data_IF_628649055896
#
_entry.id   IF_628649055896
#
_cell.length_a   1.000
_cell.length_b   1.000
_cell.length_c   1.000
_cell.angle_alpha   90.00
_cell.angle_beta   90.00
_cell.angle_gamma   90.00
#
_symmetry.space_group_name_H-M   'P 1'
#
loop_
_entity.id
_entity.type
_entity.pdbx_description
1 polymer ?
#
# COMPACT_ATOMS: atom_id res chain seq x y z
N UNK A 1 7.69 10.69 24.76
CA UNK A 1 6.33 10.92 25.37
C UNK A 1 5.80 9.69 26.63
N UNK A 2 4.61 9.95 27.53
CA UNK A 2 3.92 9.31 28.02
C UNK A 2 2.80 9.07 27.11
N UNK A 3 2.62 7.56 27.10
CA UNK A 3 2.16 7.01 25.69
C UNK A 3 0.49 7.15 25.95
N UNK A 4 0.25 8.64 25.06
CA UNK A 4 -0.95 8.60 24.54
C UNK A 4 -1.81 7.63 24.09
N UNK A 5 -2.90 6.97 25.02
CA UNK A 5 -3.54 6.19 24.52
C UNK A 5 -4.25 6.28 22.79
N UNK A 6 -4.49 5.27 21.89
CA UNK A 6 -4.83 4.90 20.90
C UNK A 6 -6.48 5.93 21.17
N UNK A 7 -6.90 6.05 22.17
CA UNK A 7 -8.70 6.51 22.60
C UNK A 7 -8.17 7.90 22.26
N UNK A 8 -7.26 8.34 22.96
CA UNK A 8 -6.74 9.88 22.81
C UNK A 8 -6.48 10.55 21.77
N UNK A 9 -5.35 9.81 21.09
CA UNK A 9 -4.97 9.95 19.70
C UNK A 9 -6.43 10.18 18.66
N UNK A 10 -7.46 9.28 18.61
CA UNK A 10 -8.73 9.11 18.00
C UNK A 10 -9.32 10.50 18.34
N UNK A 11 -9.22 10.98 19.83
CA UNK A 11 -10.13 12.08 19.89
C UNK A 11 -9.52 13.39 19.68
N UNK A 12 -8.08 13.74 19.48
CA UNK A 12 -7.13 14.66 18.84
C UNK A 12 -7.74 14.42 17.18
N UNK A 13 -7.62 13.39 16.85
CA UNK A 13 -7.83 13.16 15.52
C UNK A 13 -9.05 13.49 15.37
N UNK A 14 -10.41 13.38 15.81
CA UNK A 14 -11.73 14.06 15.43
C UNK A 14 -11.61 15.67 15.70
N UNK A 15 -11.40 15.60 16.67
CA UNK A 15 -11.40 17.56 17.27
C UNK A 15 -10.45 18.47 16.07
N UNK A 16 -9.44 17.63 15.64
CA UNK A 16 -9.13 18.46 14.23
C UNK A 16 -9.44 18.04 12.76
N UNK A 17 -10.20 16.90 12.68
CA UNK A 17 -11.07 16.74 11.80
C UNK A 17 -12.37 17.73 11.38
N UNK A 18 -13.13 17.66 12.93
CA UNK A 18 -14.38 18.79 13.22
C UNK A 18 -13.90 20.43 12.84
N UNK A 19 -12.38 20.77 13.38
CA UNK A 19 -11.90 22.05 13.39
C UNK A 19 -11.44 22.41 11.73
N UNK A 20 -11.15 21.75 11.25
CA UNK A 20 -10.09 21.49 9.61
C UNK A 20 -11.97 22.06 8.83
N UNK A 21 -10.90 23.02 7.87
CA UNK A 21 -12.03 23.97 6.59
C UNK A 21 -12.56 22.40 5.45
N UNK A 22 -11.31 21.51 5.48
CA UNK A 22 -12.00 20.56 4.48
C UNK A 22 -10.62 19.24 4.62
N UNK A 23 -10.26 18.54 3.70
CA UNK A 23 -9.57 17.10 3.51
C UNK A 23 -8.90 16.97 2.36
N UNK A 24 -7.78 16.76 2.58
CA UNK A 24 -7.33 16.28 1.13
C UNK A 24 -6.55 14.79 1.74
N UNK A 25 -7.15 13.67 0.42
CA UNK A 25 -7.35 12.87 0.14
C UNK A 25 -6.28 12.68 -0.78
N UNK A 26 -5.27 10.89 -0.40
CA UNK A 26 -4.43 10.29 -1.36
C UNK A 26 -5.83 9.59 -2.02
N UNK A 27 -6.53 9.61 -2.51
CA UNK A 27 -7.25 9.07 -3.58
C UNK A 27 -7.74 9.81 -4.96
N UNK A 28 -8.90 9.13 -5.74
CA UNK A 28 -9.08 9.39 -7.10
C UNK A 28 -10.50 9.58 -6.99
N UNK A 29 -11.35 10.22 -7.80
CA UNK A 29 -12.83 10.41 -7.95
C UNK A 29 -13.50 8.88 -8.15
N UNK A 30 -13.00 8.15 -9.41
CA UNK A 30 -13.36 7.14 -10.06
C UNK A 30 -13.61 5.94 -8.92
N UNK A 31 -12.58 6.32 -8.35
CA UNK A 31 -12.17 5.00 -7.62
C UNK A 31 -13.46 4.56 -6.07
N UNK A 32 -13.77 6.03 -5.55
CA UNK A 32 -14.11 6.17 -4.35
C UNK A 32 -15.16 7.23 -4.58
N UNK A 33 -16.15 7.24 -5.31
CA UNK A 33 -17.27 8.25 -5.88
C UNK A 33 -18.17 8.45 -4.68
N UNK A 34 -18.87 6.77 -4.43
CA UNK A 34 -20.05 6.87 -3.65
C UNK A 34 -19.38 7.20 -1.85
N UNK A 35 -18.27 6.69 -1.67
CA UNK A 35 -17.28 7.51 -0.69
C UNK A 35 -17.70 8.94 -0.11
N UNK A 36 -17.07 9.49 -1.44
CA UNK A 36 -17.44 11.11 -1.16
C UNK A 36 -18.20 11.86 -1.35
N UNK A 37 -19.13 11.25 -2.24
CA UNK A 37 -20.30 11.94 -1.53
C UNK A 37 -21.33 12.22 -0.20
N UNK A 38 -20.68 10.60 0.38
CA UNK A 38 -21.03 10.29 1.50
C UNK A 38 -20.62 11.31 2.15
N UNK A 39 -19.28 11.90 2.65
CA UNK A 39 -18.31 12.20 3.31
C UNK A 39 -18.48 13.68 3.62
N UNK A 40 -19.14 14.39 1.78
CA UNK A 40 -19.15 15.88 1.60
C UNK A 40 -20.52 15.84 2.04
N UNK A 41 -22.12 14.94 1.93
CA UNK A 41 -22.81 14.83 2.90
C UNK A 41 -22.97 14.72 4.22
N UNK A 42 -21.68 14.53 4.67
CA UNK A 42 -21.85 13.73 6.25
C UNK A 42 -21.54 14.98 7.12
N UNK A 43 -19.99 15.56 6.21
CA UNK A 43 -19.50 16.74 6.65
C UNK A 43 -19.42 17.38 6.67
N UNK A 44 -20.16 18.23 5.37
CA UNK A 44 -20.47 19.71 5.05
C UNK A 44 -19.12 19.97 4.48
N UNK A 45 -17.86 19.47 4.34
CA UNK A 45 -16.74 19.98 3.95
C UNK A 45 -16.09 19.71 2.49
N UNK A 46 -15.42 20.69 2.23
CA UNK A 46 -14.56 20.56 1.19
C UNK A 46 -13.76 19.07 1.34
N UNK A 47 -13.80 18.62 -0.25
CA UNK A 47 -12.94 17.15 -0.29
C UNK A 47 -11.87 17.01 -1.24
N UNK A 48 -10.66 17.20 -0.93
CA UNK A 48 -9.85 17.48 -2.54
C UNK A 48 -9.19 15.80 -2.61
N UNK A 49 -9.73 15.35 -3.63
CA UNK A 49 -8.02 14.29 -3.81
C UNK A 49 -7.14 14.43 -4.61
N UNK A 50 -6.16 14.23 -4.38
CA UNK A 50 -4.85 14.53 -5.16
C UNK A 50 -3.92 13.02 -5.44
N UNK A 51 -4.43 11.96 -5.40
CA UNK A 51 -3.91 11.10 -5.62
C UNK A 51 -4.16 10.42 -7.15
N UNK A 52 -3.38 9.41 -7.18
CA UNK A 52 -2.79 8.67 -6.22
C UNK A 52 -1.45 9.32 -6.23
N UNK A 53 -0.93 9.55 -5.32
CA UNK A 53 0.30 10.03 -5.01
C UNK A 53 1.57 9.29 -5.19
N UNK A 54 1.50 7.71 -5.72
CA UNK A 54 2.26 6.67 -6.30
C UNK A 54 3.10 7.09 -7.61
N UNK A 55 1.95 8.29 -8.69
CA UNK A 55 1.84 8.32 -9.81
C UNK A 55 2.83 10.02 -9.84
N UNK A 56 2.52 10.42 -8.89
CA UNK A 56 3.10 11.77 -8.73
C UNK A 56 4.50 12.27 -8.66
N UNK A 57 5.60 11.06 -8.85
CA UNK A 57 7.28 11.44 -9.05
C UNK A 57 7.67 10.59 -9.51
N UNK A 58 7.40 10.42 -10.70
CA UNK A 58 7.73 9.75 -12.29
C UNK A 58 9.44 10.52 -12.31
N UNK A 59 9.88 11.63 -11.89
CA UNK A 59 11.29 12.39 -12.12
C UNK A 59 12.19 11.31 -10.95
N UNK A 60 12.94 11.72 -11.70
CA UNK A 60 14.67 10.46 -11.36
C UNK A 60 14.71 11.27 -9.95
N UNK A 61 14.66 12.80 -9.44
CA UNK A 61 14.71 13.58 -8.72
C UNK A 61 14.04 13.03 -7.49
N UNK A 62 12.73 12.60 -7.69
CA UNK A 62 11.76 12.13 -6.27
C UNK A 62 11.49 10.84 -6.16
N UNK A 63 12.59 9.80 -6.69
CA UNK A 63 12.82 8.26 -6.68
C UNK A 63 13.42 7.84 -4.96
N UNK A 64 14.43 9.25 -5.24
CA UNK A 64 15.32 9.19 -3.87
C UNK A 64 14.55 9.43 -2.58
N UNK A 65 13.19 10.06 -2.60
CA UNK A 65 12.25 10.47 -1.28
C UNK A 65 11.77 9.76 -1.35
N UNK A 66 11.04 8.33 -1.99
CA UNK A 66 10.15 7.58 -1.39
C UNK A 66 10.62 6.16 -0.88
N UNK A 67 12.01 5.87 -0.76
CA UNK A 67 12.56 4.83 -0.54
C UNK A 67 14.14 5.12 -0.76
N UNK A 68 15.08 4.28 0.22
CA UNK A 68 16.36 4.37 -0.15
C UNK A 68 16.65 3.71 -1.31
N UNK A 69 17.32 4.10 -2.53
CA UNK A 69 16.91 2.87 -3.72
C UNK A 69 18.70 1.91 -2.41
N UNK A 70 17.60 0.64 -2.74
CA UNK A 70 18.40 -0.07 -1.61
C UNK A 70 18.98 -1.46 -2.95
N UNK A 71 20.17 -1.61 -2.98
CA UNK A 71 20.55 -2.74 -4.03
C UNK A 71 20.18 -4.10 -4.12
N UNK A 72 18.97 -4.69 -3.12
CA UNK A 72 18.14 -5.18 -2.71
C UNK A 72 16.94 -5.10 -4.42
N UNK A 73 16.33 -4.12 -4.07
CA UNK A 73 15.50 -3.48 -5.19
C UNK A 73 16.18 -4.40 -6.50
N UNK A 74 16.80 -3.85 -7.30
CA UNK A 74 17.56 -4.03 -8.70
C UNK A 74 17.82 -5.67 -8.39
N UNK A 75 18.34 -6.41 -7.45
CA UNK A 75 18.34 -7.46 -7.93
C UNK A 75 16.41 -8.57 -7.61
N UNK A 76 15.94 -7.99 -7.09
CA UNK A 76 14.14 -8.01 -6.96
C UNK A 76 14.06 -7.93 -8.90
N UNK A 77 14.06 -7.11 -9.42
CA UNK A 77 13.33 -6.39 -10.84
C UNK A 77 14.16 -7.29 -11.67
N UNK A 78 15.66 -7.73 -11.44
CA UNK A 78 16.74 -8.48 -12.35
C UNK A 78 15.67 -10.12 -12.20
N UNK A 79 15.44 -10.50 -11.07
CA UNK A 79 14.46 -11.81 -10.77
C UNK A 79 13.65 -11.88 -11.33
N UNK A 80 12.50 -11.18 -11.44
CA UNK A 80 11.60 -11.18 -11.89
C UNK A 80 10.84 -10.40 -13.39
N UNK A 81 12.21 -10.16 -13.90
CA UNK A 81 12.66 -10.04 -15.15
C UNK A 81 12.46 -11.61 -16.25
N UNK A 82 12.65 -12.49 -15.29
CA UNK A 82 13.25 -14.13 -16.13
C UNK A 82 11.86 -14.60 -15.46
N UNK A 83 10.95 -14.11 -15.09
CA UNK A 83 9.43 -15.04 -14.96
C UNK A 83 8.88 -14.74 -15.90
N UNK A 84 7.61 -15.97 -16.02
CA UNK A 84 6.65 -15.64 -16.78
C UNK A 84 5.30 -15.05 -16.72
N UNK A 85 4.75 -13.90 -17.71
CA UNK A 85 4.09 -13.46 -17.71
C UNK A 85 2.53 -13.60 -16.92
N UNK A 86 2.45 -13.02 -15.35
CA UNK A 86 1.88 -13.04 -14.38
C UNK A 86 1.77 -14.65 -13.40
N UNK A 87 3.01 -14.80 -13.58
CA UNK A 87 3.35 -16.27 -13.01
C UNK A 87 4.08 -15.69 -11.22
N UNK A 88 4.40 -14.26 -10.83
CA UNK A 88 4.58 -14.28 -9.22
C UNK A 88 3.83 -13.40 -8.54
N UNK A 89 3.56 -13.81 -7.53
CA UNK A 89 2.72 -13.27 -6.26
C UNK A 89 3.84 -12.23 -5.54
N UNK A 90 3.20 -11.02 -5.12
CA UNK A 90 3.74 -10.56 -4.20
C UNK A 90 2.87 -10.52 -3.13
N UNK A 91 3.81 -10.43 -1.97
CA UNK A 91 3.22 -10.36 -0.20
C UNK A 91 3.90 -9.77 0.38
N UNK A 92 3.00 -8.35 1.21
CA UNK A 92 3.63 -7.88 2.07
C UNK A 92 2.60 -7.31 3.03
N UNK A 93 2.95 -6.97 4.82
CA UNK A 93 2.48 -6.44 5.38
C UNK A 93 2.10 -5.33 6.00
N UNK A 94 2.74 -4.49 5.01
CA UNK A 94 3.62 -2.92 5.54
C UNK A 94 4.58 -2.99 6.41
N UNK A 95 5.58 -1.83 7.17
CA UNK A 95 6.48 -1.49 7.60
C UNK A 95 6.41 -2.14 9.50
N UNK A 96 5.29 -2.20 9.84
CA UNK A 96 4.89 -2.54 11.47
C UNK A 96 4.27 -3.63 11.61
N UNK A 97 4.33 -4.62 10.62
CA UNK A 97 4.26 -6.50 10.77
C UNK A 97 5.18 -7.06 10.21
N UNK A 98 5.62 -7.89 11.61
CA UNK A 98 6.41 -8.99 11.20
C UNK A 98 5.86 -10.29 11.34
N UNK A 99 5.62 -10.92 9.74
CA UNK A 99 5.37 -12.41 9.88
C UNK A 99 6.42 -12.98 10.90
N UNK A 100 5.56 -13.90 11.94
CA UNK A 100 6.07 -14.80 13.18
C UNK A 100 6.62 -16.17 11.83
N UNK A 101 7.63 -16.64 12.09
CA UNK A 101 8.52 -17.69 11.64
C UNK A 101 7.23 -18.80 11.74
N UNK A 102 6.32 -19.60 11.56
CA UNK A 102 5.87 -21.25 11.83
C UNK A 102 7.40 -22.09 11.74
N UNK A 103 6.86 -22.34 13.45
CA UNK A 103 8.02 -23.74 14.07
C UNK A 103 8.24 -24.83 12.98
N UNK A 104 7.84 -24.90 12.09
CA UNK A 104 8.10 -26.02 10.90
C UNK A 104 9.15 -25.59 9.75
N UNK A 105 10.28 -25.79 10.38
CA UNK A 105 11.79 -25.15 9.66
C UNK A 105 12.12 -25.00 8.28
N UNK A 106 11.43 -24.96 7.71
CA UNK A 106 11.80 -24.28 5.72
C UNK A 106 12.39 -22.97 5.56
N UNK A 107 13.19 -23.32 5.99
CA UNK A 107 14.49 -21.40 5.43
C UNK A 107 13.72 -21.27 3.89
N UNK A 108 13.35 -19.71 3.89
CA UNK A 108 13.53 -19.01 2.87
C UNK A 108 12.12 -19.12 2.16
N UNK A 109 11.27 -17.99 2.04
CA UNK A 109 9.89 -17.66 1.43
C UNK A 109 10.75 -18.02 -0.41
N UNK A 110 10.64 -19.49 -0.51
CA UNK A 110 11.03 -19.98 -2.33
C UNK A 110 9.56 -19.64 -2.86
N UNK A 111 9.92 -18.55 -3.79
CA UNK A 111 8.95 -18.58 -5.18
C UNK A 111 8.68 -20.02 -5.45
N UNK A 112 7.11 -20.32 -5.36
CA UNK A 112 7.11 -21.54 -5.86
C UNK A 112 5.83 -21.65 -7.09
N UNK A 113 6.70 -21.68 -8.36
CA UNK A 113 6.11 -21.78 -9.20
C UNK A 113 4.97 -22.75 -9.81
N UNK A 114 4.00 -21.73 -10.22
CA UNK A 114 2.86 -22.86 -10.51
C UNK A 114 2.91 -23.96 -11.95
N UNK A 115 3.41 -25.09 -11.73
CA UNK A 115 3.81 -26.04 -12.72
C UNK A 115 2.82 -25.87 -13.59
N UNK A 116 3.14 -25.88 -15.02
CA UNK A 116 1.97 -26.18 -16.41
C UNK A 116 0.90 -27.24 -15.86
N UNK A 117 -0.29 -26.76 -16.30
CA UNK A 117 -1.01 -27.79 -16.59
C UNK A 117 -1.48 -28.32 -17.57
N UNK A 118 -0.48 -29.17 -18.11
CA UNK A 118 -0.78 -29.82 -19.45
C UNK A 118 -1.18 -31.16 -19.17
N UNK A 119 -2.29 -31.12 -19.18
CA UNK A 119 -3.23 -32.33 -19.94
C UNK A 119 -4.70 -32.48 -19.29
N UNK A 120 -5.86 -32.18 -19.73
CA UNK A 120 -6.95 -32.82 -20.37
C UNK A 120 -6.76 -32.62 -21.89
N UNK A 121 -6.92 -33.58 -22.64
CA UNK A 121 -7.60 -34.87 -22.69
C UNK A 121 -8.22 -34.81 -23.62
N UNK A 122 -8.34 -35.99 -24.72
CA UNK A 122 -9.19 -36.50 -25.95
C UNK A 122 -10.69 -35.95 -25.94
#
# INVERSE_FOLDING_TARGET
MPGTSFKDLRAEMREAEETADGMVVNSYEELEREYLNIFRVTTGKQVWMVGPFSLANADEGDKIVRGKETSSEYQCMDWLERKEPKSVVYVSFGKHRKAEPSADGGAGARAVGVGDATSYGS
#
